data_IF_538166100217
#
_entry.id   IF_538166100217
#
_cell.length_a   1.000
_cell.length_b   1.000
_cell.length_c   1.000
_cell.angle_alpha   90.00
_cell.angle_beta   90.00
_cell.angle_gamma   90.00
#
_symmetry.space_group_name_H-M   'P 1'
#
loop_
_entity.id
_entity.type
_entity.pdbx_description
1 polymer ?
#
# COMPACT_ATOMS: atom_id res chain seq x y z
N UNK A 1 43.94 -31.57 12.99
CA UNK A 1 42.87 -31.99 12.90
C UNK A 1 42.20 -30.56 11.55
N UNK A 2 42.14 -30.66 10.78
CA UNK A 2 41.67 -29.74 9.95
C UNK A 2 39.47 -29.25 9.70
N UNK A 3 39.70 -28.09 10.13
CA UNK A 3 37.72 -27.83 10.14
C UNK A 3 37.41 -27.92 8.55
N UNK A 4 36.50 -29.25 8.76
CA UNK A 4 35.95 -29.70 7.56
C UNK A 4 35.07 -28.42 7.04
N UNK A 5 35.25 -27.84 5.75
CA UNK A 5 34.36 -27.48 5.25
C UNK A 5 32.86 -27.80 4.35
N UNK A 6 32.13 -28.79 5.29
CA UNK A 6 31.00 -28.80 4.97
C UNK A 6 29.39 -27.90 5.21
N UNK A 7 29.21 -27.46 3.89
CA UNK A 7 27.52 -27.27 4.21
C UNK A 7 27.76 -26.36 2.61
N UNK A 8 27.25 -26.82 2.05
CA UNK A 8 25.83 -26.29 1.05
C UNK A 8 25.00 -25.37 1.30
N UNK A 9 25.20 -24.19 1.95
CA UNK A 9 24.24 -22.92 2.25
C UNK A 9 24.65 -22.22 1.08
N UNK A 10 23.13 -21.90 0.48
CA UNK A 10 23.22 -20.65 -0.55
C UNK A 10 23.65 -19.62 -0.01
N UNK A 11 23.69 -18.50 -1.05
CA UNK A 11 24.57 -17.23 -1.06
C UNK A 11 24.06 -16.30 0.21
N UNK A 12 22.78 -16.86 0.60
CA UNK A 12 22.30 -15.73 1.16
C UNK A 12 21.97 -16.12 2.77
N UNK A 13 22.91 -17.19 3.59
CA UNK A 13 23.28 -17.77 4.32
C UNK A 13 24.32 -18.11 4.94
N UNK A 14 24.96 -17.02 5.92
CA UNK A 14 26.34 -17.15 6.35
C UNK A 14 26.35 -18.54 7.49
N UNK A 15 26.60 -19.26 7.04
CA UNK A 15 26.64 -20.16 8.74
C UNK A 15 27.78 -20.76 9.37
N UNK A 16 28.04 -19.92 10.51
CA UNK A 16 29.65 -19.54 11.29
C UNK A 16 29.20 -21.00 12.29
N UNK A 17 30.18 -21.59 12.57
CA UNK A 17 30.12 -22.73 12.87
C UNK A 17 31.58 -22.79 14.12
N UNK A 18 31.27 -22.26 15.53
CA UNK A 18 32.10 -22.28 16.45
C UNK A 18 31.60 -23.02 17.37
N UNK A 19 32.33 -23.79 17.95
CA UNK A 19 32.72 -24.66 19.59
C UNK A 19 30.77 -25.20 19.81
N UNK A 20 30.65 -25.78 18.82
CA UNK A 20 28.79 -26.55 19.39
C UNK A 20 28.30 -25.07 19.25
N UNK A 21 28.50 -23.73 18.16
CA UNK A 21 26.95 -22.97 17.64
C UNK A 21 27.67 -22.89 16.48
N UNK A 22 25.56 -23.07 16.07
CA UNK A 22 25.75 -22.53 14.30
C UNK A 22 24.96 -21.23 14.39
N UNK A 23 25.69 -20.03 13.66
CA UNK A 23 24.98 -18.70 13.62
C UNK A 23 24.56 -18.82 11.99
N UNK A 24 23.27 -18.40 11.42
CA UNK A 24 23.04 -18.61 10.37
C UNK A 24 22.44 -17.22 10.33
N UNK A 25 23.00 -16.65 9.41
CA UNK A 25 23.24 -15.12 9.26
C UNK A 25 22.15 -14.88 7.73
N UNK A 26 20.89 -14.46 7.97
CA UNK A 26 19.78 -14.31 6.80
C UNK A 26 19.78 -12.60 6.39
N UNK A 27 20.15 -12.35 4.79
CA UNK A 27 20.32 -11.22 4.49
C UNK A 27 18.62 -10.72 4.05
N UNK A 28 18.14 -9.76 5.01
CA UNK A 28 16.94 -9.48 4.76
C UNK A 28 17.10 -8.09 4.05
N UNK A 29 16.45 -8.01 3.00
CA UNK A 29 16.13 -7.17 1.77
C UNK A 29 15.49 -6.09 2.12
N UNK A 30 14.02 -6.74 2.45
CA UNK A 30 12.98 -5.79 3.14
C UNK A 30 11.90 -6.64 3.71
N UNK A 31 12.05 -6.06 4.88
CA UNK A 31 10.50 -6.36 5.76
C UNK A 31 9.28 -5.46 5.46
N UNK A 32 8.16 -5.82 5.38
CA UNK A 32 6.95 -5.14 5.15
C UNK A 32 5.55 -5.47 6.54
N UNK A 33 5.13 -4.57 7.47
CA UNK A 33 4.33 -5.09 8.13
C UNK A 33 3.03 -3.79 8.05
N UNK A 34 2.08 -4.17 7.58
CA UNK A 34 1.16 -3.39 7.15
C UNK A 34 0.72 -2.98 8.43
N UNK A 35 -0.09 -1.90 8.60
CA UNK A 35 -1.34 -1.45 9.71
C UNK A 35 -2.37 -1.18 9.33
N UNK A 36 -3.67 -1.02 9.86
CA UNK A 36 -4.73 -1.06 9.48
C UNK A 36 -4.47 1.06 9.87
N UNK A 37 -4.95 1.46 9.09
CA UNK A 37 -5.02 3.31 9.59
C UNK A 37 -5.98 3.80 10.03
N UNK A 38 -6.44 3.11 11.24
CA UNK A 38 -7.51 3.60 12.19
C UNK A 38 -6.83 3.23 13.12
N UNK A 39 -6.79 1.85 13.57
CA UNK A 39 -6.79 1.64 14.66
C UNK A 39 -4.86 1.23 15.08
N UNK A 40 -4.39 1.65 13.99
CA UNK A 40 -2.77 1.45 14.06
C UNK A 40 -1.87 0.21 14.68
N UNK A 41 -2.63 -0.85 14.92
CA UNK A 41 -2.92 -1.99 15.32
C UNK A 41 -2.05 -2.49 13.73
N UNK A 42 -1.24 -4.00 13.70
CA UNK A 42 -1.41 -4.68 12.70
C UNK A 42 -2.08 -5.14 12.09
N UNK A 43 -2.77 -5.03 10.13
CA UNK A 43 -3.35 -5.75 9.84
C UNK A 43 -3.97 -7.52 10.02
N UNK A 44 -4.73 -7.43 10.09
CA UNK A 44 -5.17 -8.68 10.52
C UNK A 44 -4.67 -10.43 9.29
N UNK A 45 -4.73 -10.85 9.67
CA UNK A 45 -4.47 -12.20 8.70
C UNK A 45 -5.01 -12.58 7.71
N UNK A 46 -4.87 -12.85 6.89
CA UNK A 46 -4.72 -13.20 5.58
C UNK A 46 -4.82 -11.88 4.41
N UNK A 47 -3.87 -11.08 4.38
CA UNK A 47 -3.59 -10.57 3.49
C UNK A 47 -2.53 -11.18 2.58
N UNK A 48 -2.78 -10.90 1.29
CA UNK A 48 -1.36 -11.39 0.18
C UNK A 48 -0.50 -10.20 0.08
N UNK A 49 1.20 -10.62 0.36
CA UNK A 49 1.58 -9.60 0.45
C UNK A 49 2.98 -10.13 -0.79
N UNK A 50 3.39 -9.59 -1.61
CA UNK A 50 4.18 -10.09 -3.03
C UNK A 50 5.28 -8.82 -3.46
N UNK A 51 5.75 -9.38 -4.10
CA UNK A 51 6.66 -8.19 -5.03
C UNK A 51 6.38 -8.27 -6.27
N UNK A 52 6.12 -7.62 -7.52
CA UNK A 52 6.04 -7.68 -8.94
C UNK A 52 7.04 -8.64 -9.27
N UNK A 53 7.07 -9.61 -10.08
CA UNK A 53 8.44 -10.15 -10.67
C UNK A 53 7.96 -9.34 -12.52
N UNK A 54 9.18 -8.64 -12.75
CA UNK A 54 9.05 -8.09 -14.21
C UNK A 54 9.95 -9.21 -15.37
N UNK A 55 8.74 -10.11 -15.72
CA UNK A 55 9.71 -10.84 -16.79
C UNK A 55 10.24 -10.67 -17.71
N UNK A 56 11.56 -11.36 -18.20
CA UNK A 56 12.37 -10.51 -18.76
C UNK A 56 11.94 -10.39 -20.41
N UNK A 57 11.83 -9.24 -21.33
CA UNK A 57 11.37 -9.14 -22.45
C UNK A 57 10.83 -10.46 -23.13
N UNK A 58 9.67 -10.38 -23.82
CA UNK A 58 9.08 -11.94 -24.61
C UNK A 58 8.33 -12.75 -24.20
N UNK A 59 8.27 -13.02 -22.37
CA UNK A 59 7.74 -14.11 -21.97
C UNK A 59 6.56 -13.14 -21.12
N UNK A 60 5.19 -13.98 -22.04
CA UNK A 60 3.93 -13.63 -21.93
C UNK A 60 3.72 -13.85 -20.32
N UNK A 61 3.25 -13.36 -19.38
CA UNK A 61 3.05 -14.32 -17.96
C UNK A 61 1.44 -13.90 -17.80
N UNK A 62 0.62 -14.59 -17.13
CA UNK A 62 -0.50 -14.39 -16.91
C UNK A 62 -0.60 -13.51 -15.50
N UNK A 63 -1.41 -12.56 -15.00
CA UNK A 63 -1.62 -11.42 -14.13
C UNK A 63 -1.55 -12.25 -12.41
N UNK A 64 -1.40 -13.52 -12.22
CA UNK A 64 -1.26 -14.21 -11.14
C UNK A 64 -0.06 -14.27 -11.05
N UNK A 65 0.68 -14.74 -11.93
CA UNK A 65 2.44 -15.41 -12.37
C UNK A 65 3.34 -14.42 -12.03
N UNK A 66 2.27 -12.63 -12.10
CA UNK A 66 3.78 -11.80 -11.87
C UNK A 66 3.94 -11.24 -10.43
N UNK A 67 3.00 -11.62 -9.83
CA UNK A 67 3.03 -11.33 -8.01
C UNK A 67 3.84 -12.50 -7.00
N UNK A 68 4.87 -12.14 -6.76
CA UNK A 68 6.07 -13.83 -6.20
C UNK A 68 5.56 -13.20 -4.61
N UNK A 69 5.15 -13.89 -4.06
CA UNK A 69 4.47 -13.67 -2.04
C UNK A 69 5.97 -13.90 -1.86
N UNK A 70 5.76 -12.71 -1.01
CA UNK A 70 6.59 -12.65 0.71
C UNK A 70 6.71 -13.84 1.03
N UNK A 71 7.60 -14.20 2.34
CA UNK A 71 7.79 -15.27 2.96
C UNK A 71 7.18 -14.13 4.28
N UNK A 72 6.05 -15.05 5.01
CA UNK A 72 5.44 -14.95 6.06
C UNK A 72 6.67 -14.60 7.48
N UNK A 73 6.45 -13.96 8.16
CA UNK A 73 7.45 -13.81 9.53
C UNK A 73 6.49 -13.16 10.59
N UNK A 74 6.56 -14.40 11.34
CA UNK A 74 5.36 -14.04 12.72
C UNK A 74 4.39 -13.76 12.29
N UNK A 75 3.13 -13.11 13.01
CA UNK A 75 2.44 -13.21 12.63
C UNK A 75 1.22 -12.40 11.70
N UNK A 76 2.38 -10.96 11.08
CA UNK A 76 1.98 -10.05 10.56
C UNK A 76 2.61 -9.43 9.97
N UNK A 77 3.89 -10.04 9.69
CA UNK A 77 4.62 -9.48 9.18
C UNK A 77 5.43 -10.69 7.94
N UNK A 78 5.94 -10.05 6.57
CA UNK A 78 6.45 -10.39 5.79
C UNK A 78 7.84 -10.05 4.94
N UNK A 79 8.55 -10.90 4.63
CA UNK A 79 10.19 -10.17 4.44
C UNK A 79 10.38 -11.02 2.85
N UNK A 80 11.01 -9.79 2.63
CA UNK A 80 11.98 -10.41 1.46
C UNK A 80 13.31 -10.83 1.18
N UNK A 81 14.20 -11.82 0.73
CA UNK A 81 15.34 -12.01 0.99
C UNK A 81 16.31 -12.39 0.15
N UNK A 82 17.44 -11.35 0.35
CA UNK A 82 18.36 -11.86 -0.88
C UNK A 82 18.55 -13.23 -1.55
N UNK A 83 17.73 -13.85 -2.83
CA UNK A 83 18.36 -14.89 -3.03
C UNK A 83 19.35 -15.92 -3.29
N UNK A 84 19.60 -17.42 -3.08
CA UNK A 84 20.77 -17.79 -3.77
C UNK A 84 21.06 -17.74 -4.24
N UNK A 85 19.89 -17.64 -5.39
CA UNK A 85 20.26 -17.78 -7.27
C UNK A 85 19.50 -16.62 -7.88
N UNK A 86 20.19 -15.20 -8.11
CA UNK A 86 20.01 -14.09 -8.79
C UNK A 86 19.78 -12.92 -8.14
N UNK A 87 20.26 -11.69 -8.33
CA UNK A 87 20.22 -10.28 -7.69
C UNK A 87 18.69 -9.95 -7.89
N UNK A 88 18.25 -9.28 -6.84
CA UNK A 88 17.20 -8.68 -6.74
C UNK A 88 17.55 -7.23 -7.21
N UNK A 89 16.40 -6.96 -8.15
CA UNK A 89 16.35 -5.46 -8.83
C UNK A 89 16.42 -4.56 -7.63
N UNK A 90 16.90 -3.14 -8.15
CA UNK A 90 17.43 -1.93 -7.35
C UNK A 90 16.40 -1.49 -6.91
N UNK A 91 14.75 -1.57 -7.54
CA UNK A 91 13.42 -1.49 -6.65
C UNK A 91 12.60 -2.68 -7.29
N UNK A 92 11.88 -2.70 -6.27
CA UNK A 92 10.30 -3.83 -6.54
C UNK A 92 9.19 -3.06 -6.51
N UNK A 93 8.49 -3.51 -7.15
CA UNK A 93 6.72 -3.09 -6.91
C UNK A 93 6.58 -4.61 -5.83
N UNK A 94 6.04 -3.71 -4.62
CA UNK A 94 5.41 -4.74 -3.41
C UNK A 94 3.94 -4.39 -3.80
N UNK A 95 2.89 -5.53 -3.54
CA UNK A 95 1.39 -5.72 -3.66
C UNK A 95 1.27 -5.74 -2.11
N UNK A 96 0.36 -5.45 -1.64
CA UNK A 96 -0.41 -5.49 -0.22
C UNK A 96 -2.15 -5.71 -0.56
N UNK A 97 -2.53 -7.03 -0.74
CA UNK A 97 -3.85 -6.71 -1.37
C UNK A 97 -4.51 -7.70 -0.39
N UNK A 98 -5.66 -7.66 0.09
CA UNK A 98 -6.56 -8.51 1.06
C UNK A 98 -7.86 -8.87 0.16
N UNK A 99 -8.35 -10.19 0.32
CA UNK A 99 -9.41 -10.65 -0.79
C UNK A 99 -10.09 -10.62 -0.09
N UNK A 100 -10.44 -10.15 1.48
CA UNK A 100 -11.91 -9.97 2.27
C UNK A 100 -11.97 -8.66 1.90
N UNK A 101 -11.20 -7.92 1.27
CA UNK A 101 -11.88 -6.41 1.24
C UNK A 101 -11.87 -5.58 2.23
N UNK A 102 -11.14 -5.89 3.65
CA UNK A 102 -11.39 -5.23 4.33
C UNK A 102 -10.46 -3.59 4.33
N UNK A 103 -9.49 -4.31 3.51
CA UNK A 103 -8.62 -2.65 3.17
C UNK A 103 -8.30 -2.50 1.66
N UNK A 104 -8.21 -1.40 1.46
CA UNK A 104 -8.14 -0.85 0.03
C UNK A 104 -6.79 -1.55 -0.30
N UNK A 105 -6.58 -2.28 -1.77
CA UNK A 105 -4.71 -2.40 -2.29
C UNK A 105 -4.59 -1.48 -2.29
N UNK A 106 -2.84 -1.71 -2.18
CA UNK A 106 -1.99 -0.53 -2.36
C UNK A 106 -0.89 -1.35 -3.21
N UNK A 107 -0.15 -0.71 -3.76
CA UNK A 107 1.02 -0.65 -4.22
C UNK A 107 2.19 0.24 -4.18
N UNK A 108 3.53 -0.32 -3.67
CA UNK A 108 4.88 0.55 -3.74
C UNK A 108 5.94 0.08 -4.49
N UNK A 109 6.73 1.13 -5.04
CA UNK A 109 7.43 1.06 -5.50
C UNK A 109 8.49 1.43 -4.83
N UNK A 110 9.59 0.53 -4.47
CA UNK A 110 10.26 0.01 -2.86
C UNK A 110 11.45 0.65 -3.30
N UNK A 111 12.48 0.98 -3.20
CA UNK A 111 13.83 1.41 -3.83
C UNK A 111 15.00 -0.04 -2.62
N UNK A 112 15.50 -0.74 -2.90
CA UNK A 112 16.25 -2.04 -2.43
C UNK A 112 17.95 -2.11 -2.06
N UNK A 113 18.27 -2.20 -1.14
CA UNK A 113 19.89 -1.74 -0.90
C UNK A 113 20.32 -3.38 -1.41
N UNK A 114 21.19 -3.33 -2.40
CA UNK A 114 21.97 -4.23 -3.11
C UNK A 114 22.71 -5.11 -1.71
N UNK A 115 22.61 -6.79 -1.81
CA UNK A 115 23.27 -7.56 -1.06
C UNK A 115 24.86 -7.22 -0.70
N UNK A 116 25.85 -6.48 -1.59
CA UNK A 116 27.09 -5.81 -1.56
C UNK A 116 26.76 -4.71 -0.11
N UNK A 117 26.00 -3.79 -0.46
CA UNK A 117 25.59 -2.75 0.44
C UNK A 117 25.71 -2.83 1.82
N UNK A 118 24.50 -4.25 1.93
CA UNK A 118 24.06 -4.63 3.24
C UNK A 118 25.03 -5.63 3.70
N UNK A 119 25.85 -6.24 2.75
CA UNK A 119 27.12 -7.29 3.39
C UNK A 119 28.23 -6.44 3.90
N UNK A 120 28.54 -5.34 2.92
CA UNK A 120 29.48 -4.25 3.36
C UNK A 120 29.29 -3.13 4.55
N UNK A 121 28.10 -3.14 4.99
CA UNK A 121 27.39 -2.72 6.04
C UNK A 121 27.45 -3.36 7.28
N UNK A 122 27.36 -4.94 7.34
CA UNK A 122 27.46 -5.72 8.55
C UNK A 122 28.78 -5.84 8.91
N UNK A 123 29.84 -5.90 7.91
CA UNK A 123 31.26 -5.66 8.33
C UNK A 123 31.96 -5.46 9.27
N UNK A 124 32.67 -5.76 10.01
CA UNK A 124 33.95 -5.10 11.13
C UNK A 124 35.19 -4.99 10.65
N UNK A 125 36.24 -4.23 10.24
CA UNK A 125 35.53 -2.88 10.38
C UNK A 125 34.20 -2.58 8.41
N UNK A 126 32.96 -1.85 9.02
CA UNK A 126 32.45 -1.68 7.22
C UNK A 126 33.07 -1.53 6.32
N UNK A 127 32.69 -1.74 5.09
CA UNK A 127 33.02 -1.49 3.98
C UNK A 127 31.88 -0.64 2.84
N UNK A 128 31.12 -0.48 3.40
CA UNK A 128 29.62 0.18 3.01
C UNK A 128 29.39 1.21 3.99
N UNK A 129 28.61 2.35 3.77
CA UNK A 129 28.06 3.12 4.65
C UNK A 129 26.71 1.87 5.54
N UNK A 130 26.60 2.51 6.93
CA UNK A 130 25.50 1.45 8.14
C UNK A 130 24.24 1.82 7.36
N UNK A 131 23.28 0.26 6.92
CA UNK A 131 21.97 0.49 7.15
C UNK A 131 21.94 0.17 7.86
N UNK A 132 20.80 0.70 8.25
CA UNK A 132 19.80 0.68 9.91
C UNK A 132 18.78 -1.01 9.61
N UNK A 133 18.76 -1.68 10.84
CA UNK A 133 17.60 -2.64 10.44
C UNK A 133 16.30 -1.72 10.08
N UNK A 134 15.99 -0.38 10.64
CA UNK A 134 14.42 0.03 10.68
C UNK A 134 14.69 0.62 9.59
N UNK A 135 15.17 1.03 9.01
CA UNK A 135 15.31 1.37 7.33
C UNK A 135 14.94 0.55 6.21
N UNK A 136 15.58 -1.16 6.66
CA UNK A 136 14.82 -1.86 5.58
C UNK A 136 13.34 -2.44 5.64
N UNK A 137 12.73 -2.04 7.23
CA UNK A 137 10.86 -2.11 7.08
C UNK A 137 10.62 -1.36 6.83
N UNK A 138 9.12 -1.81 6.29
CA UNK A 138 8.72 -0.96 5.34
C UNK A 138 6.87 -1.08 6.07
N UNK A 139 6.33 0.17 6.29
CA UNK A 139 5.07 0.03 7.36
C UNK A 139 3.98 0.87 6.51
N UNK A 140 3.18 0.24 5.42
CA UNK A 140 2.35 0.90 5.22
C UNK A 140 0.72 0.78 5.69
N UNK A 141 0.11 1.82 6.25
CA UNK A 141 -1.51 2.04 6.45
C UNK A 141 -2.40 1.28 5.30
N UNK A 142 -3.16 0.68 5.80
CA UNK A 142 -3.64 0.08 4.86
C UNK A 142 -5.34 0.99 5.62
N UNK A 143 -5.49 1.43 4.62
CA UNK A 143 -7.06 2.08 4.20
C UNK A 143 -8.45 0.92 4.31
N UNK A 144 -9.31 1.63 4.94
CA UNK A 144 -11.05 0.81 4.91
C UNK A 144 -11.31 0.24 3.58
N UNK A 145 -11.46 -0.36 2.85
CA UNK A 145 -12.25 -0.94 2.16
C UNK A 145 -13.66 -0.98 2.33
N UNK A 146 -14.61 -1.49 1.30
CA UNK A 146 -16.22 -1.77 1.79
C UNK A 146 -16.45 -2.82 2.21
N UNK A 147 -15.27 -3.62 2.89
CA UNK A 147 -15.10 -5.16 3.73
C UNK A 147 -15.09 -4.82 4.79
N UNK A 148 -14.71 -3.30 5.13
CA UNK A 148 -13.83 -3.26 7.04
C UNK A 148 -14.86 -3.20 7.90
N UNK A 149 -14.61 -3.89 8.64
CA UNK A 149 -15.31 -4.25 9.88
C UNK A 149 -15.61 -2.50 10.49
N UNK A 150 -16.60 -1.92 10.53
CA UNK A 150 -17.08 -0.83 10.93
C UNK A 150 -17.42 -0.83 12.44
N UNK A 151 -16.76 -0.11 13.50
CA UNK A 151 -17.14 0.00 14.50
C UNK A 151 -18.58 0.76 14.76
N UNK A 152 -19.23 0.47 15.87
CA UNK A 152 -20.53 1.18 16.42
C UNK A 152 -20.27 2.83 16.70
N UNK A 153 -20.97 3.52 16.36
CA UNK A 153 -20.44 4.75 16.48
C UNK A 153 -19.91 5.91 15.49
N UNK A 154 -19.49 4.90 14.62
CA UNK A 154 -18.46 5.73 14.03
C UNK A 154 -19.62 6.59 12.58
N UNK A 155 -18.79 7.98 12.35
CA UNK A 155 -19.35 8.70 11.45
C UNK A 155 -18.95 8.40 9.56
N UNK A 156 -19.72 7.95 8.97
CA UNK A 156 -19.06 7.76 7.25
C UNK A 156 -19.88 8.02 6.44
N UNK A 157 -19.72 7.38 5.55
CA UNK A 157 -20.02 7.32 4.03
C UNK A 157 -19.37 6.11 3.56
N UNK A 158 -20.70 5.27 2.57
CA UNK A 158 -20.91 4.22 1.53
C UNK A 158 -20.97 4.84 0.42
N UNK A 159 -20.36 4.74 -0.73
CA UNK A 159 -20.83 5.68 -1.65
C UNK A 159 -20.18 4.46 -2.85
N UNK A 160 -20.29 4.87 -4.22
CA UNK A 160 -19.56 4.58 -5.46
C UNK A 160 -19.38 6.05 -5.92
N UNK A 161 -18.15 6.04 -6.47
CA UNK A 161 -17.56 7.07 -7.57
C UNK A 161 -17.43 7.03 -9.18
N UNK A 162 -18.44 7.35 -10.09
CA UNK A 162 -19.04 6.69 -11.43
C UNK A 162 -18.48 7.89 -12.09
N UNK A 163 -18.02 7.49 -13.62
CA UNK A 163 -18.43 8.74 -14.37
C UNK A 163 -19.22 9.45 -15.14
N UNK A 164 -19.72 10.44 -15.62
CA UNK A 164 -20.82 11.08 -15.59
C UNK A 164 -21.52 10.82 -17.23
N UNK A 165 -21.48 9.59 -17.09
CA UNK A 165 -21.87 8.71 -18.37
C UNK A 165 -23.40 8.26 -17.98
N UNK A 166 -24.03 7.76 -19.02
CA UNK A 166 -25.17 6.96 -18.70
C UNK A 166 -25.63 5.98 -18.11
N UNK A 167 -24.60 5.03 -18.21
CA UNK A 167 -24.29 3.95 -17.65
C UNK A 167 -23.87 3.95 -16.06
N UNK A 168 -23.11 5.10 -15.39
CA UNK A 168 -22.42 5.35 -14.57
C UNK A 168 -21.32 3.95 -13.87
N UNK A 169 -20.23 4.25 -15.44
CA UNK A 169 -18.89 3.46 -14.90
C UNK A 169 -18.67 3.81 -14.09
N UNK A 170 -17.86 2.58 -13.12
CA UNK A 170 -17.23 2.94 -12.16
C UNK A 170 -15.97 3.27 -12.16
N UNK A 171 -15.32 4.61 -11.29
CA UNK A 171 -14.08 4.79 -11.51
C UNK A 171 -13.52 4.69 -10.57
N UNK A 172 -12.03 3.45 -11.10
CA UNK A 172 -11.18 2.71 -10.58
C UNK A 172 -10.21 3.05 -9.77
N UNK A 173 -9.80 3.12 -8.42
CA UNK A 173 -9.16 3.49 -7.60
C UNK A 173 -9.30 4.66 -7.13
N UNK A 174 -10.31 5.66 -7.00
CA UNK A 174 -10.94 6.93 -6.65
C UNK A 174 -9.90 6.92 -5.21
N UNK A 175 -10.06 7.79 -5.15
CA UNK A 175 -9.41 9.07 -3.66
C UNK A 175 -10.76 9.91 -3.99
N UNK A 176 -11.13 10.37 -2.53
CA UNK A 176 -12.06 11.02 -2.02
C UNK A 176 -11.48 11.71 -0.75
N UNK A 177 -11.23 13.20 -1.06
CA UNK A 177 -11.07 14.11 0.12
C UNK A 177 -12.19 14.62 1.06
N UNK A 178 -12.58 14.68 2.03
CA UNK A 178 -13.02 15.19 2.98
C UNK A 178 -13.23 16.68 3.63
N UNK A 179 -13.91 17.59 3.18
CA UNK A 179 -13.95 19.26 3.78
C UNK A 179 -15.36 19.16 4.54
N UNK A 180 -15.02 19.70 6.17
CA UNK A 180 -16.30 20.63 6.58
C UNK A 180 -16.39 21.96 6.27
N UNK A 181 -17.09 22.55 6.91
CA UNK A 181 -17.59 23.91 6.93
C UNK A 181 -16.03 24.72 6.71
N UNK A 182 -16.41 25.61 6.06
CA UNK A 182 -14.72 26.49 6.00
C UNK A 182 -13.86 25.87 5.27
N UNK A 183 -13.91 24.70 4.79
CA UNK A 183 -12.51 24.05 4.01
C UNK A 183 -11.76 22.87 5.29
N UNK A 184 -12.19 23.59 6.17
CA UNK A 184 -11.59 22.08 6.85
C UNK A 184 -11.64 21.12 6.84
N UNK A 185 -10.33 20.04 6.67
CA UNK A 185 -9.99 19.07 6.26
C UNK A 185 -10.66 17.84 7.59
N UNK A 186 -11.16 16.80 6.81
CA UNK A 186 -12.08 15.78 8.19
C UNK A 186 -11.30 14.53 7.75
N UNK A 187 -11.11 13.93 6.66
CA UNK A 187 -10.40 13.26 6.14
C UNK A 187 -10.38 12.56 4.97
N UNK A 188 -9.67 11.26 4.40
CA UNK A 188 -10.19 10.89 3.11
C UNK A 188 -10.32 9.59 2.94
N UNK A 189 -10.63 8.72 1.80
CA UNK A 189 -10.64 7.31 1.63
C UNK A 189 -10.39 6.89 0.29
N UNK A 190 -9.84 6.20 0.04
CA UNK A 190 -9.45 5.54 -1.22
C UNK A 190 -10.59 4.68 -1.75
N UNK A 191 -10.72 4.41 -3.15
CA UNK A 191 -11.68 3.20 -3.82
C UNK A 191 -10.98 1.85 -4.17
N UNK A 192 -11.86 1.36 -4.40
CA UNK A 192 -11.51 -0.20 -5.01
C UNK A 192 -11.86 -0.04 -6.53
N UNK A 193 -11.20 -1.21 -6.90
CA UNK A 193 -11.07 -1.59 -8.72
C UNK A 193 -13.22 -1.19 -9.45
N UNK A 194 -13.58 -1.29 -8.13
CA UNK A 194 -15.66 -1.39 -9.00
C UNK A 194 -15.66 0.12 -8.11
N UNK A 195 -15.08 1.86 -7.88
CA UNK A 195 -15.28 2.61 -7.18
C UNK A 195 -15.92 2.69 -5.74
N UNK A 196 -16.11 1.74 -5.28
CA UNK A 196 -16.78 1.67 -3.94
C UNK A 196 -15.88 2.16 -3.36
N UNK A 197 -16.18 3.22 -1.95
CA UNK A 197 -15.75 3.93 -0.97
C UNK A 197 -16.20 3.53 -0.04
N UNK A 198 -15.25 3.86 1.12
CA UNK A 198 -15.34 3.72 2.77
C UNK A 198 -15.13 4.73 2.95
N UNK A 199 -15.77 5.86 3.20
CA UNK A 199 -15.36 7.09 3.84
C UNK A 199 -15.49 7.32 5.31
N UNK A 200 -14.21 7.16 6.43
CA UNK A 200 -14.58 7.32 7.59
C UNK A 200 -14.37 8.63 8.48
N UNK A 201 -14.82 9.42 8.93
CA UNK A 201 -14.59 10.64 9.30
C UNK A 201 -14.27 10.12 10.92
N UNK A 202 -12.68 10.47 11.17
CA UNK A 202 -12.44 11.19 12.68
C UNK A 202 -12.91 12.23 12.91
N UNK A 203 -12.62 12.82 14.92
CA UNK A 203 -12.86 13.81 15.36
C UNK A 203 -13.89 14.51 14.96
N UNK A 204 -14.83 14.03 15.35
CA UNK A 204 -16.31 14.78 14.88
C UNK A 204 -16.62 15.49 15.92
N UNK A 205 -15.38 15.28 17.33
CA UNK A 205 -15.91 16.34 18.54
C UNK A 205 -14.86 17.42 17.88
N UNK A 206 -14.33 18.17 17.02
CA UNK A 206 -13.69 19.26 17.23
C UNK A 206 -14.64 20.08 16.05
N UNK A 207 -16.16 19.71 15.86
CA UNK A 207 -16.99 20.63 15.43
C UNK A 207 -17.57 20.98 16.84
N UNK A 208 -18.02 22.57 16.77
CA UNK A 208 -18.83 23.11 17.76
C UNK A 208 -19.81 22.37 18.30
N UNK A 209 -19.54 23.19 19.70
CA UNK A 209 -20.81 21.90 20.93
C UNK A 209 -21.31 23.46 20.99
N UNK A 210 -23.07 22.57 20.86
CA UNK A 210 -23.29 21.07 20.59
C UNK A 210 -22.96 20.71 19.40
N UNK A 211 -21.91 19.32 19.63
CA UNK A 211 -22.00 18.92 18.50
C UNK A 211 -23.75 18.38 17.31
N UNK A 212 -23.43 19.19 16.16
CA UNK A 212 -24.96 18.59 15.43
C UNK A 212 -24.99 17.55 15.43
N UNK A 213 -26.22 17.10 15.11
CA UNK A 213 -26.52 15.35 14.51
C UNK A 213 -26.12 15.24 13.21
N UNK A 214 -26.43 16.13 12.42
CA UNK A 214 -26.42 16.09 10.87
C UNK A 214 -25.23 17.80 10.55
N UNK A 215 -24.28 17.14 9.52
CA UNK A 215 -23.69 18.16 8.74
C UNK A 215 -23.42 18.46 7.63
N UNK A 216 -23.10 19.26 6.80
CA UNK A 216 -22.86 19.38 5.31
C UNK A 216 -21.23 18.75 5.77
N UNK A 217 -20.94 18.05 4.35
CA UNK A 217 -19.38 17.63 3.79
C UNK A 217 -19.38 18.01 2.44
N UNK A 218 -18.11 18.50 2.61
CA UNK A 218 -17.73 18.58 0.12
C UNK A 218 -16.68 17.52 0.53
N UNK A 219 -17.10 16.91 -0.52
CA UNK A 219 -16.27 15.62 -1.17
C UNK A 219 -15.70 16.07 -2.90
N UNK A 220 -14.70 15.84 -2.81
CA UNK A 220 -13.46 16.65 -3.51
C UNK A 220 -13.05 14.83 -3.88
N UNK A 221 -13.35 14.31 -5.56
CA UNK A 221 -12.62 13.26 -5.43
C UNK A 221 -11.78 13.41 -7.18
N UNK A 222 -10.67 12.77 -6.73
CA UNK A 222 -10.04 12.54 -7.57
C UNK A 222 -9.37 10.76 -7.62
N UNK A 223 -9.10 11.03 -9.38
CA UNK A 223 -8.98 9.63 -9.83
C UNK A 223 -7.93 9.41 -10.89
N UNK A 224 -6.99 8.45 -11.04
CA UNK A 224 -5.98 7.99 -12.28
C UNK A 224 -6.76 8.62 -13.42
N UNK A 225 -5.62 9.34 -14.31
CA UNK A 225 -5.99 9.66 -15.58
C UNK A 225 -6.29 8.50 -16.75
N UNK A 226 -7.50 8.35 -16.91
CA UNK A 226 -7.25 7.01 -18.33
C UNK A 226 -6.34 6.89 -18.74
N UNK A 227 -5.13 5.48 -18.79
CA UNK A 227 -4.40 5.84 -19.68
C UNK A 227 -4.40 5.97 -21.14
N UNK A 228 -4.00 6.86 -21.73
CA UNK A 228 -4.68 7.41 -23.64
C UNK A 228 -4.47 5.82 -23.58
N UNK A 229 -5.77 5.89 -24.36
CA UNK A 229 -6.23 4.33 -25.04
C UNK A 229 -5.42 3.77 -25.40
N UNK A 230 -4.52 2.56 -25.04
CA UNK A 230 -3.38 1.94 -26.39
C UNK A 230 -4.40 0.72 -26.95
N UNK A 231 -4.98 1.63 -27.99
CA UNK A 231 -5.78 1.04 -28.90
C UNK A 231 -6.82 -0.10 -28.72
N UNK A 232 -7.84 0.21 -27.87
CA UNK A 232 -8.12 -0.71 -27.29
C UNK A 232 -9.04 -2.03 -28.44
N UNK A 233 -8.19 -3.14 -28.60
CA UNK A 233 -8.56 -4.31 -29.27
C UNK A 233 -9.45 -4.48 -28.43
N UNK A 234 -10.91 -4.55 -28.82
CA UNK A 234 -11.89 -4.98 -28.13
C UNK A 234 -11.71 -6.99 -28.03
N UNK A 235 -10.98 -7.35 -28.43
CA UNK A 235 -10.77 -8.60 -28.44
C UNK A 235 -9.72 -9.07 -27.25
N UNK A 236 -9.30 -8.30 -26.71
CA UNK A 236 -8.26 -8.09 -25.58
C UNK A 236 -9.27 -8.11 -24.40
N UNK A 237 -9.11 -9.07 -23.95
CA UNK A 237 -9.86 -9.75 -22.42
C UNK A 237 -9.92 -8.60 -21.67
N UNK A 238 -10.82 -8.28 -20.33
CA UNK A 238 -10.39 -7.02 -19.06
C UNK A 238 -9.02 -7.75 -18.63
N UNK A 239 -8.25 -7.35 -18.33
CA UNK A 239 -6.73 -7.37 -17.85
C UNK A 239 -6.97 -8.72 -16.64
N UNK A 240 -5.82 -9.17 -17.08
CA UNK A 240 -5.80 -10.36 -16.16
C UNK A 240 -5.25 -10.28 -14.78
N UNK A 241 -4.86 -9.27 -14.76
CA UNK A 241 -4.86 -8.52 -13.56
C UNK A 241 -5.50 -7.59 -12.94
N UNK A 242 -6.27 -7.94 -11.89
CA UNK A 242 -7.16 -6.47 -12.09
C UNK A 242 -6.46 -5.08 -10.76
N UNK A 243 -5.53 -5.54 -10.25
CA UNK A 243 -4.53 -4.51 -9.49
C UNK A 243 -3.39 -3.55 -10.88
N UNK A 244 -3.01 -4.04 -11.98
CA UNK A 244 -2.39 -4.07 -13.05
C UNK A 244 -2.59 -2.39 -13.07
N UNK A 245 -3.83 -1.52 -13.25
CA UNK A 245 -4.21 -0.60 -13.31
C UNK A 245 -3.99 0.30 -11.31
N UNK A 246 -3.95 -0.14 -10.93
CA UNK A 246 -3.27 0.88 -9.53
C UNK A 246 -2.06 1.54 -9.41
N UNK A 247 -1.68 2.52 -9.15
CA UNK A 247 -0.60 3.28 -9.16
C UNK A 247 0.70 3.01 -8.29
N UNK A 248 1.65 2.39 -8.60
CA UNK A 248 2.19 2.02 -7.85
C UNK A 248 3.05 3.27 -7.11
N UNK A 249 3.11 3.72 -5.31
CA UNK A 249 3.36 5.01 -5.33
C UNK A 249 5.15 4.49 -4.78
N UNK A 250 5.82 5.90 -5.16
CA UNK A 250 6.77 5.81 -4.77
C UNK A 250 7.68 6.08 -3.64
N UNK A 251 8.16 5.49 -2.85
CA UNK A 251 8.96 4.98 -1.48
C UNK A 251 10.17 6.00 -1.63
N UNK A 252 10.09 6.65 -0.52
CA UNK A 252 11.82 7.25 -0.32
C UNK A 252 12.12 6.81 0.62
N UNK A 253 13.39 6.03 0.98
CA UNK A 253 14.37 5.69 1.72
C UNK A 253 15.46 6.29 1.99
N UNK A 254 15.70 6.59 3.62
CA UNK A 254 16.89 6.31 3.77
C UNK A 254 17.85 5.54 4.48
N UNK A 255 18.75 4.79 4.15
CA UNK A 255 19.82 4.32 5.31
C UNK A 255 19.94 4.44 6.70
N UNK A 256 20.33 5.52 7.05
CA UNK A 256 20.16 6.05 8.29
C UNK A 256 18.90 7.06 8.80
N UNK A 257 17.48 6.61 9.06
CA UNK A 257 16.26 7.64 9.27
C UNK A 257 16.75 8.08 10.76
N UNK A 258 16.21 9.81 10.97
CA UNK A 258 16.52 10.50 11.81
C UNK A 258 15.39 9.56 13.09
N UNK A 259 14.54 9.08 12.36
CA UNK A 259 13.21 8.29 13.32
C UNK A 259 12.83 7.11 12.44
N UNK A 260 12.17 6.00 12.57
CA UNK A 260 11.95 5.16 11.86
C UNK A 260 10.82 5.97 10.70
N UNK A 261 11.16 5.38 9.45
CA UNK A 261 10.72 6.72 8.55
C UNK A 261 9.37 6.85 8.28
N UNK A 262 8.56 5.36 8.63
CA UNK A 262 6.80 5.39 8.88
C UNK A 262 6.26 6.25 9.52
N UNK A 263 6.74 6.70 10.40
CA UNK A 263 5.93 7.34 11.37
C UNK A 263 5.61 9.01 10.52
N UNK A 264 6.51 9.08 9.42
CA UNK A 264 6.16 10.89 8.28
C UNK A 264 6.02 10.83 7.01
N UNK A 265 6.30 9.41 6.39
CA UNK A 265 6.26 9.24 5.29
C UNK A 265 4.56 9.02 5.18
N UNK A 266 3.97 10.20 4.05
CA UNK A 266 2.70 10.61 3.56
C UNK A 266 2.07 9.50 2.82
N UNK A 267 3.40 9.20 2.14
CA UNK A 267 3.20 7.94 0.88
C UNK A 267 2.44 6.91 1.28
N UNK A 268 3.17 6.01 2.49
CA UNK A 268 3.07 4.92 3.81
C UNK A 268 1.82 4.76 3.68
N UNK A 269 1.39 6.12 4.72
CA UNK A 269 0.51 6.92 5.45
C UNK A 269 -1.12 6.80 4.74
N UNK A 270 -0.78 6.93 3.27
CA UNK A 270 -1.82 7.22 2.34
C UNK A 270 -2.64 8.90 2.45
N UNK A 271 -1.96 9.56 2.90
CA UNK A 271 -2.57 10.84 2.86
C UNK A 271 -1.85 11.97 1.43
N UNK A 272 -1.03 11.19 1.01
CA UNK A 272 -1.11 12.30 -0.74
C UNK A 272 -1.70 11.26 -1.62
N UNK A 273 -1.88 12.16 -2.22
CA UNK A 273 -2.07 11.72 -3.05
C UNK A 273 -2.10 11.22 -4.44
N UNK A 274 -1.91 10.08 -4.96
CA UNK A 274 -1.09 9.56 -6.09
C UNK A 274 -1.14 10.48 -7.07
N UNK A 275 0.35 10.56 -7.69
CA UNK A 275 0.76 10.72 -8.85
C UNK A 275 -0.48 10.49 -9.95
N UNK A 276 -0.29 11.34 -11.10
CA UNK A 276 -1.32 10.95 -12.39
C UNK A 276 -2.63 11.49 -11.98
N UNK A 277 -3.19 11.36 -11.02
CA UNK A 277 -4.68 11.73 -10.19
C UNK A 277 -4.81 13.28 -11.06
N UNK A 278 -6.35 13.13 -11.18
CA UNK A 278 -7.08 14.42 -12.07
C UNK A 278 -7.85 14.50 -10.65
N UNK A 279 -8.09 15.88 -10.41
CA UNK A 279 -9.10 16.33 -9.63
C UNK A 279 -10.60 16.45 -10.40
N UNK A 280 -11.37 16.50 -9.49
CA UNK A 280 -12.85 17.26 -9.84
C UNK A 280 -12.95 18.42 -9.91
N UNK A 281 -13.77 18.85 -11.28
CA UNK A 281 -14.01 20.08 -11.42
C UNK A 281 -14.79 20.95 -9.95
N UNK A 282 -15.59 20.04 -9.62
CA UNK A 282 -16.64 20.61 -8.57
C UNK A 282 -16.27 19.53 -7.34
N UNK A 283 -16.67 20.43 -6.29
CA UNK A 283 -16.67 19.69 -4.56
C UNK A 283 -18.29 19.20 -5.07
N UNK A 284 -18.76 17.95 -4.54
CA UNK A 284 -19.96 17.34 -4.22
C UNK A 284 -20.29 17.43 -2.65
N UNK A 285 -21.55 18.24 -2.55
CA UNK A 285 -21.75 17.78 -1.14
C UNK A 285 -22.76 17.20 -0.67
N UNK A 286 -22.30 16.33 0.74
CA UNK A 286 -22.84 15.55 1.10
C UNK A 286 -23.09 16.18 2.81
N UNK A 287 -24.35 14.94 3.47
CA UNK A 287 -24.79 15.45 4.33
C UNK A 287 -24.02 14.37 5.78
N UNK A 288 -23.72 14.12 6.40
CA UNK A 288 -23.41 13.19 7.47
C UNK A 288 -23.98 13.08 8.28
N UNK A 289 -24.68 11.64 9.29
CA UNK A 289 -25.16 11.69 10.31
C UNK A 289 -24.00 11.23 11.13
N UNK A 290 -24.30 11.82 12.38
CA UNK A 290 -23.05 11.66 13.39
C UNK A 290 -22.85 9.93 14.06
N UNK A 291 -22.50 9.61 14.12
CA UNK A 291 -22.03 8.12 14.74
C UNK A 291 -22.79 6.81 13.92
N UNK A 292 -22.94 7.44 12.66
CA UNK A 292 -23.41 6.56 11.82
C UNK A 292 -22.78 6.39 10.55
N UNK A 293 -22.56 5.59 9.59
CA UNK A 293 -22.27 5.15 8.16
C UNK A 293 -23.20 5.07 6.88
N UNK A 294 -23.72 5.92 6.88
CA UNK A 294 -25.00 6.13 5.94
C UNK A 294 -24.49 5.62 4.24
N UNK A 295 -25.47 4.95 4.10
CA UNK A 295 -24.91 4.71 2.47
C UNK A 295 -25.35 5.58 1.43
N UNK A 296 -24.85 6.64 0.71
CA UNK A 296 -25.47 7.85 0.20
C UNK A 296 -25.20 7.26 -1.86
N UNK A 297 -26.11 8.46 -2.55
CA UNK A 297 -26.07 8.31 -3.94
C UNK A 297 -24.74 8.54 -4.67
N UNK A 298 -24.79 7.43 -5.27
CA UNK A 298 -22.79 7.87 -6.17
C UNK A 298 -22.65 8.92 -6.26
N UNK A 299 -21.18 9.13 -6.77
CA UNK A 299 -20.40 10.22 -6.87
C UNK A 299 -20.18 10.81 -8.27
N UNK A 300 -20.41 11.63 -9.30
CA UNK A 300 -19.92 11.41 -10.56
C UNK A 300 -18.33 12.30 -10.28
N UNK A 301 -17.50 11.28 -11.02
CA UNK A 301 -16.31 12.25 -11.53
C UNK A 301 -16.39 12.72 -12.89
N UNK A 302 -16.43 14.07 -12.92
CA UNK A 302 -15.89 14.90 -14.22
C UNK A 302 -14.21 15.89 -13.81
N UNK A 303 -13.59 15.23 -14.56
CA UNK A 303 -12.22 16.00 -13.88
C UNK A 303 -12.14 17.57 -14.78
N UNK A 304 -11.36 18.14 -14.20
CA UNK A 304 -11.08 19.52 -14.52
C UNK A 304 -10.67 19.82 -15.72
#
# INVERSE_FOLDING_TARGET
MTPGTGGSGGPDRRITVEAGRVDVLHRLALAVRPLDARSRAAAGPGLRVGYEDHPAPGRRQRGEDLVRPLEGHGATGFVLRHATAGSLPAAVTVRVDDPARRWIPRRFAVPLWTRGELSGSDEQPPTAPHVRADARLLVPWLLPGPGYPVPEGTTGLRFRVTRPDPGGTPVRWPRVDAFGPGGVPLGWAHGDEHGQVLLLIDGVGVLTYPAPSRFAVALRTHAPDPPADPGTDPAAGPPADALAGLVAEPVVRSANPPRPQDLDNEVLRGTTRPAGYRTAAADTVRTLTVGRVVRAADLPHTPA
#
